data_IF_468269967392
#
_entry.id   IF_468269967392
#
_cell.length_a   1.000
_cell.length_b   1.000
_cell.length_c   1.000
_cell.angle_alpha   90.00
_cell.angle_beta   90.00
_cell.angle_gamma   90.00
#
_symmetry.space_group_name_H-M   'P 1'
#
loop_
_entity.id
_entity.type
_entity.pdbx_description
1 polymer ?
#
# COMPACT_ATOMS: atom_id res chain seq x y z
N UNK A 1 -26.61 7.47 -21.43
CA UNK A 1 -26.23 6.31 -20.98
C UNK A 1 -24.64 6.05 -21.00
N UNK A 2 -24.71 5.82 -22.31
CA UNK A 2 -23.06 5.64 -22.80
C UNK A 2 -21.66 6.41 -22.62
N UNK A 3 -22.39 7.28 -22.49
CA UNK A 3 -20.96 7.97 -22.18
C UNK A 3 -20.51 8.28 -20.55
N UNK A 4 -21.62 7.75 -20.01
CA UNK A 4 -21.52 8.03 -18.49
C UNK A 4 -21.09 6.45 -18.15
N UNK A 5 -21.32 5.18 -19.13
CA UNK A 5 -20.73 4.22 -18.64
C UNK A 5 -18.87 4.22 -19.08
N UNK A 6 -18.53 5.03 -20.34
CA UNK A 6 -17.01 5.51 -20.90
C UNK A 6 -16.33 5.82 -19.82
N UNK A 7 -16.69 7.06 -18.88
CA UNK A 7 -16.55 7.63 -18.05
C UNK A 7 -16.19 7.35 -16.66
N UNK A 8 -16.93 6.33 -16.61
CA UNK A 8 -16.86 5.40 -15.15
C UNK A 8 -15.42 4.41 -15.23
N UNK A 9 -15.45 3.79 -16.65
CA UNK A 9 -14.16 2.35 -16.75
C UNK A 9 -13.23 3.35 -16.49
N UNK A 10 -13.38 4.80 -17.52
CA UNK A 10 -11.82 5.30 -17.41
C UNK A 10 -11.81 6.02 -16.04
N UNK A 11 -12.11 6.27 -15.11
CA UNK A 11 -11.86 6.62 -13.96
C UNK A 11 -11.38 5.48 -13.00
N UNK A 12 -12.20 4.31 -13.07
CA UNK A 12 -11.97 3.63 -12.29
C UNK A 12 -10.22 2.80 -12.46
N UNK A 13 -10.11 2.75 -14.27
CA UNK A 13 -8.54 2.67 -14.42
C UNK A 13 -7.81 3.79 -14.16
N UNK A 14 -8.08 4.80 -14.18
CA UNK A 14 -6.70 6.05 -13.38
C UNK A 14 -6.83 5.49 -12.13
N UNK A 15 -7.86 5.26 -11.15
CA UNK A 15 -7.90 5.02 -9.56
C UNK A 15 -7.04 3.61 -9.49
N UNK A 16 -7.04 2.24 -10.76
CA UNK A 16 -6.44 0.95 -10.62
C UNK A 16 -4.90 1.49 -10.70
N UNK A 17 -4.64 2.51 -11.52
CA UNK A 17 -3.03 2.99 -11.32
C UNK A 17 -2.83 3.57 -10.38
N UNK A 18 -3.40 4.64 -9.80
CA UNK A 18 -2.95 5.67 -8.99
C UNK A 18 -2.88 4.69 -7.88
N UNK A 19 -3.50 3.63 -7.21
CA UNK A 19 -3.56 2.46 -6.58
C UNK A 19 -2.13 1.58 -5.85
N UNK A 20 -1.99 1.40 -7.55
CA UNK A 20 -0.20 0.84 -7.83
C UNK A 20 0.56 1.44 -7.12
N UNK A 21 0.65 2.80 -8.58
CA UNK A 21 1.56 3.59 -7.89
C UNK A 21 2.05 3.89 -6.18
N UNK A 22 0.42 4.28 -5.16
CA UNK A 22 0.25 4.39 -3.59
C UNK A 22 1.25 3.42 -3.29
N UNK A 23 0.50 1.96 -3.72
CA UNK A 23 1.04 1.11 -3.24
C UNK A 23 2.86 0.25 -3.33
N UNK A 24 3.39 0.84 -4.49
CA UNK A 24 5.01 0.85 -4.67
C UNK A 24 5.37 1.54 -4.17
N UNK A 25 5.04 2.86 -3.55
CA UNK A 25 5.23 3.92 -2.72
C UNK A 25 5.31 3.64 -1.23
N UNK A 26 3.94 2.85 -0.90
CA UNK A 26 4.07 2.32 0.29
C UNK A 26 5.27 1.11 0.39
N UNK A 27 5.59 0.38 -0.20
CA UNK A 27 6.25 -0.48 -0.22
C UNK A 27 7.49 -0.63 -0.07
N UNK A 28 8.13 0.45 -0.29
CA UNK A 28 9.49 1.31 -0.25
C UNK A 28 9.83 1.82 1.30
N UNK A 29 8.79 2.67 1.93
CA UNK A 29 9.03 3.42 3.08
C UNK A 29 9.04 1.96 3.84
N UNK A 30 8.26 0.91 3.69
CA UNK A 30 8.02 -0.50 4.60
C UNK A 30 9.56 -1.31 4.94
N UNK A 31 9.99 -1.37 3.62
CA UNK A 31 11.48 -1.95 3.44
C UNK A 31 12.54 -0.68 3.84
N UNK A 32 12.75 0.15 4.33
CA UNK A 32 13.31 1.41 5.05
C UNK A 32 13.12 1.10 6.63
N UNK A 33 11.30 1.00 6.75
CA UNK A 33 11.25 0.72 8.06
C UNK A 33 11.81 -0.70 8.81
N UNK A 34 11.70 -1.72 7.91
CA UNK A 34 12.25 -2.83 8.32
C UNK A 34 13.73 -3.09 8.42
N UNK A 35 14.57 -1.95 7.86
CA UNK A 35 16.01 -2.03 8.04
C UNK A 35 16.16 -1.09 9.40
N UNK A 36 15.37 -0.57 9.89
CA UNK A 36 15.23 -0.29 11.01
C UNK A 36 15.73 -0.94 12.60
N UNK A 37 16.55 -1.15 13.15
CA UNK A 37 16.54 -2.44 14.47
C UNK A 37 16.10 -1.52 15.33
N UNK A 38 15.71 -0.27 15.91
CA UNK A 38 15.01 0.30 17.14
C UNK A 38 14.21 1.48 16.58
N UNK A 39 12.77 1.60 17.14
CA UNK A 39 12.05 2.99 16.59
C UNK A 39 12.66 3.79 18.38
N UNK A 40 12.93 4.73 18.43
CA UNK A 40 13.05 5.31 19.71
C UNK A 40 11.89 6.39 20.28
N UNK A 41 11.19 6.24 20.80
CA UNK A 41 9.36 7.03 21.52
C UNK A 41 10.31 7.46 22.84
N UNK A 42 10.12 9.13 22.92
CA UNK A 42 10.13 10.07 24.24
C UNK A 42 9.11 9.63 25.25
N UNK A 43 8.78 9.58 25.70
CA UNK A 43 8.14 9.90 27.11
C UNK A 43 7.91 10.81 27.99
N UNK A 44 6.71 11.22 28.47
CA UNK A 44 6.31 12.74 28.98
C UNK A 44 7.24 13.07 29.99
N UNK A 45 7.67 11.66 30.96
CA UNK A 45 9.19 11.41 32.13
C UNK A 45 9.96 11.55 31.51
N UNK A 46 10.35 11.61 30.39
CA UNK A 46 11.79 11.25 29.76
C UNK A 46 12.37 10.46 29.91
N UNK A 47 11.44 9.54 29.96
CA UNK A 47 11.93 7.53 29.56
C UNK A 47 12.01 7.25 28.63
N UNK A 48 13.21 6.67 27.93
CA UNK A 48 13.29 5.92 26.10
C UNK A 48 12.87 5.34 26.46
N UNK A 49 11.14 4.77 25.68
CA UNK A 49 11.17 3.61 25.14
C UNK A 49 11.50 3.36 23.50
N UNK A 50 12.52 2.18 23.46
CA UNK A 50 12.85 1.13 22.51
C UNK A 50 11.92 0.15 22.05
N UNK A 51 11.14 0.09 20.92
CA UNK A 51 10.75 -1.03 20.34
C UNK A 51 11.10 -1.05 18.92
N UNK A 52 11.31 -2.71 18.76
CA UNK A 52 11.73 -2.98 17.61
C UNK A 52 10.44 -2.74 16.23
N UNK A 53 10.60 -1.98 14.90
CA UNK A 53 9.54 -1.68 14.47
C UNK A 53 9.18 -2.84 13.59
N UNK A 54 10.17 -3.97 13.22
CA UNK A 54 10.11 -4.82 12.54
C UNK A 54 8.96 -6.01 12.61
N UNK A 55 8.38 -6.18 13.41
CA UNK A 55 7.23 -7.08 13.79
C UNK A 55 6.14 -6.19 12.79
N UNK A 56 5.99 -5.09 13.10
CA UNK A 56 4.96 -3.77 12.65
C UNK A 56 5.10 -3.97 10.65
N UNK A 57 6.57 -3.68 10.37
CA UNK A 57 6.99 -3.15 9.37
C UNK A 57 6.64 -4.73 8.16
N UNK A 58 6.87 -6.01 9.00
CA UNK A 58 6.44 -7.13 8.33
C UNK A 58 4.94 -7.49 7.96
N UNK A 59 4.10 -7.01 9.16
CA UNK A 59 2.85 -6.76 8.97
C UNK A 59 2.36 -5.92 7.50
N UNK A 60 2.85 -4.92 7.49
CA UNK A 60 2.42 -3.41 6.48
C UNK A 60 3.13 -4.55 5.32
N UNK A 61 4.30 -5.20 5.12
CA UNK A 61 4.53 -5.44 3.80
C UNK A 61 4.15 -6.49 3.69
N UNK A 62 3.50 -8.06 3.97
CA UNK A 62 2.37 -8.69 3.18
C UNK A 62 0.89 -8.32 3.35
N UNK A 63 0.87 -6.54 3.82
CA UNK A 63 -0.43 -6.37 3.46
C UNK A 63 -0.44 -5.64 2.23
N UNK A 64 0.80 -4.59 2.13
CA UNK A 64 1.32 -3.94 0.46
C UNK A 64 1.35 -5.00 -0.64
N UNK A 65 1.94 -5.51 -0.59
CA UNK A 65 2.03 -7.07 -1.69
C UNK A 65 1.04 -7.66 -1.52
N UNK A 66 -0.24 -8.17 -0.59
CA UNK A 66 -1.77 -8.76 -0.55
C UNK A 66 -2.19 -7.71 -1.52
N UNK A 67 -2.28 -6.33 -1.40
CA UNK A 67 -3.12 -5.11 -1.87
C UNK A 67 -2.46 -5.11 -2.93
N UNK A 68 -1.80 -5.11 -3.43
CA UNK A 68 -1.24 -4.93 -4.91
C UNK A 68 -1.03 -6.23 -6.00
N UNK A 69 -1.47 -7.00 -5.33
CA UNK A 69 -1.78 -8.23 -5.93
C UNK A 69 -3.32 -8.35 -6.19
N UNK A 70 -3.74 -7.87 -4.94
CA UNK A 70 -5.43 -8.04 -5.51
C UNK A 70 -6.12 -7.10 -6.65
N UNK A 71 -5.50 -5.68 -6.58
CA UNK A 71 -5.62 -4.36 -7.62
C UNK A 71 -4.91 -4.85 -8.83
N UNK A 72 -4.32 -5.52 -9.11
CA UNK A 72 -3.25 -6.19 -10.17
C UNK A 72 -4.51 -7.24 -10.65
N UNK A 73 -5.09 -8.08 -10.05
CA UNK A 73 -5.89 -8.89 -10.54
C UNK A 73 -7.27 -8.86 -10.84
N UNK A 74 -7.92 -7.72 -10.34
CA UNK A 74 -9.40 -6.92 -10.27
C UNK A 74 -9.02 -6.06 -11.37
N UNK A 75 -7.59 -5.05 -11.85
CA UNK A 75 -7.58 -4.89 -12.85
C UNK A 75 -7.54 -6.02 -14.14
N UNK A 76 -6.44 -6.95 -14.10
CA UNK A 76 -7.13 -7.80 -15.09
C UNK A 76 -7.58 -8.62 -15.70
N UNK A 77 -8.80 -8.35 -14.53
CA UNK A 77 -10.07 -9.23 -14.75
C UNK A 77 -10.88 -8.39 -15.57
N UNK A 78 -11.06 -7.24 -14.82
CA UNK A 78 -11.92 -6.09 -16.06
C UNK A 78 -11.31 -5.51 -17.42
N UNK A 79 -9.86 -6.09 -17.66
CA UNK A 79 -9.37 -5.80 -18.67
C UNK A 79 -9.81 -6.95 -19.89
N UNK A 80 -10.38 -8.15 -19.55
CA UNK A 80 -10.48 -9.54 -19.70
C UNK A 80 -11.93 -9.57 -20.04
N UNK A 81 -12.95 -9.27 -18.93
CA UNK A 81 -14.23 -8.44 -19.09
C UNK A 81 -14.46 -8.10 -20.32
N UNK A 82 -14.72 -8.72 -21.38
CA UNK A 82 -15.61 -8.28 -22.72
C UNK A 82 -16.71 -7.21 -22.39
#
# INVERSE_FOLDING_TARGET
MYITESIEKYLQYVYCVFLILFNIVSLYFIIDLLSYDEIIGYLIDGGIKTDSPRKLAYLFFVNGISNLFFVCVSLMARLFDK
#
